data_IF_628204458208
#
_entry.id   IF_628204458208
#
_cell.length_a   1.000
_cell.length_b   1.000
_cell.length_c   1.000
_cell.angle_alpha   90.00
_cell.angle_beta   90.00
_cell.angle_gamma   90.00
#
_symmetry.space_group_name_H-M   'P 1'
#
loop_
_entity.id
_entity.type
_entity.pdbx_description
1 polymer ?
#
# COMPACT_ATOMS: atom_id res chain seq x y z
N UNK A 1 -2.04 -16.42 -17.59
CA UNK A 1 -0.60 -17.14 -18.78
C UNK A 1 -0.46 -17.95 -17.23
N UNK A 2 -0.01 -18.93 -17.63
CA UNK A 2 0.74 -20.28 -16.84
C UNK A 2 1.09 -21.18 -17.13
N UNK A 3 2.60 -21.38 -16.78
CA UNK A 3 3.12 -23.03 -17.41
C UNK A 3 2.52 -24.41 -16.50
N UNK A 4 2.57 -25.01 -17.17
CA UNK A 4 1.74 -26.90 -16.60
C UNK A 4 2.35 -26.62 -15.36
N UNK A 5 3.49 -26.77 -15.23
CA UNK A 5 4.08 -27.08 -13.83
C UNK A 5 3.51 -26.17 -12.41
N UNK A 6 3.62 -25.00 -12.67
CA UNK A 6 2.31 -24.07 -12.24
C UNK A 6 1.01 -24.39 -11.65
N UNK A 7 0.37 -24.85 -12.90
CA UNK A 7 -0.50 -25.33 -12.92
C UNK A 7 -1.39 -26.23 -11.83
N UNK A 8 -0.18 -26.93 -12.21
CA UNK A 8 -0.21 -28.53 -11.37
C UNK A 8 -0.19 -27.99 -10.07
N UNK A 9 0.38 -26.98 -9.52
CA UNK A 9 0.94 -26.55 -7.99
C UNK A 9 -0.15 -25.42 -7.48
N UNK A 10 -0.91 -25.32 -8.58
CA UNK A 10 -2.09 -24.41 -8.22
C UNK A 10 -3.07 -25.42 -7.58
N UNK A 11 -3.10 -26.33 -8.23
CA UNK A 11 -4.33 -27.49 -7.91
C UNK A 11 -5.74 -26.49 -7.97
N UNK A 12 -6.72 -26.96 -7.19
CA UNK A 12 -8.12 -26.47 -7.21
C UNK A 12 -8.42 -24.48 -7.14
N UNK A 13 -7.34 -24.27 -6.49
CA UNK A 13 -7.32 -22.40 -6.73
C UNK A 13 -7.34 -22.41 -8.61
N UNK A 14 -6.84 -22.94 -9.22
CA UNK A 14 -6.83 -22.81 -10.54
C UNK A 14 -8.27 -22.66 -10.87
N UNK A 15 -8.93 -23.43 -10.05
CA UNK A 15 -10.76 -23.38 -10.69
C UNK A 15 -11.35 -22.28 -10.57
N UNK A 16 -10.86 -21.53 -9.47
CA UNK A 16 -11.61 -20.14 -8.96
C UNK A 16 -11.25 -19.20 -9.46
N UNK A 17 -10.62 -18.81 -10.22
CA UNK A 17 -10.06 -17.67 -11.15
C UNK A 17 -10.24 -18.22 -13.09
N UNK A 18 -9.30 -16.88 -13.45
CA UNK A 18 -10.21 -17.23 -15.23
C UNK A 18 -9.76 -18.41 -15.93
N UNK A 19 -10.07 -18.43 -16.62
CA UNK A 19 -9.40 -19.50 -17.36
C UNK A 19 -8.05 -19.80 -17.70
N UNK A 20 -7.05 -20.81 -17.29
CA UNK A 20 -5.89 -20.20 -17.77
C UNK A 20 -5.55 -20.78 -18.98
N UNK A 21 -4.45 -19.93 -19.41
CA UNK A 21 -3.99 -20.05 -20.86
C UNK A 21 -2.28 -20.28 -20.65
N UNK A 22 -2.05 -21.63 -21.05
CA UNK A 22 -0.91 -22.49 -20.99
C UNK A 22 -0.14 -22.14 -21.54
N UNK A 23 1.30 -21.91 -21.28
CA UNK A 23 2.30 -21.20 -22.47
C UNK A 23 3.94 -21.08 -21.43
N UNK A 24 4.83 -21.56 -22.52
CA UNK A 24 5.99 -21.74 -21.93
C UNK A 24 6.44 -20.32 -21.21
N UNK A 25 7.15 -20.54 -19.93
CA UNK A 25 7.38 -19.35 -18.92
C UNK A 25 8.34 -18.31 -19.85
N UNK A 26 9.37 -18.59 -20.98
CA UNK A 26 9.42 -17.82 -22.16
C UNK A 26 8.91 -16.77 -22.66
N UNK A 27 7.71 -17.75 -22.94
CA UNK A 27 6.59 -16.93 -23.71
C UNK A 27 5.43 -16.27 -23.13
N UNK A 28 5.65 -15.70 -22.14
CA UNK A 28 4.70 -14.87 -21.30
C UNK A 28 4.71 -13.80 -21.80
N UNK A 29 4.00 -13.51 -22.46
CA UNK A 29 3.39 -12.26 -23.11
C UNK A 29 2.83 -10.75 -22.50
N UNK A 30 2.66 -11.44 -20.97
CA UNK A 30 2.41 -10.13 -20.08
C UNK A 30 3.42 -9.12 -19.70
N UNK A 31 3.28 -7.63 -20.05
CA UNK A 31 3.74 -7.09 -19.51
C UNK A 31 4.70 -7.34 -17.98
N UNK A 32 5.50 -7.99 -17.70
CA UNK A 32 6.14 -8.17 -16.19
C UNK A 32 7.25 -7.68 -16.43
N UNK A 33 7.34 -6.93 -14.69
CA UNK A 33 8.30 -6.18 -14.69
C UNK A 33 9.18 -6.65 -14.22
N UNK A 34 10.46 -6.60 -14.97
CA UNK A 34 11.60 -7.42 -15.17
C UNK A 34 12.07 -7.73 -13.56
N UNK A 35 12.15 -7.36 -12.56
CA UNK A 35 12.06 -7.86 -11.35
C UNK A 35 11.18 -8.66 -10.94
N UNK A 36 10.45 -8.86 -11.63
CA UNK A 36 9.33 -9.59 -10.90
C UNK A 36 9.25 -11.44 -11.25
N UNK A 37 9.48 -12.12 -10.00
CA UNK A 37 9.97 -13.43 -10.04
C UNK A 37 8.48 -13.95 -9.99
N UNK A 38 8.04 -14.29 -11.53
CA UNK A 38 6.89 -14.86 -11.57
C UNK A 38 6.67 -16.58 -11.58
N UNK A 39 7.52 -16.79 -10.78
CA UNK A 39 7.49 -18.75 -10.92
C UNK A 39 6.44 -19.44 -11.80
N UNK A 40 6.50 -19.32 -12.95
CA UNK A 40 5.69 -20.25 -14.03
C UNK A 40 3.90 -19.15 -14.11
N UNK A 41 3.34 -18.59 -13.01
CA UNK A 41 2.16 -17.86 -13.23
C UNK A 41 2.35 -16.61 -13.24
N UNK A 42 1.61 -15.96 -14.42
CA UNK A 42 1.19 -14.18 -14.00
C UNK A 42 -0.09 -13.94 -14.49
N UNK A 43 -0.76 -12.97 -14.03
CA UNK A 43 -2.44 -13.05 -13.37
C UNK A 43 -2.28 -11.27 -14.21
N UNK A 44 -3.18 -10.91 -14.86
CA UNK A 44 -3.18 -9.33 -15.41
C UNK A 44 -4.32 -9.08 -14.54
N UNK A 45 -4.84 -7.92 -13.48
CA UNK A 45 -5.78 -8.00 -12.81
C UNK A 45 -5.95 -6.28 -12.95
N UNK A 46 -7.13 -5.59 -12.24
CA UNK A 46 -7.49 -4.50 -12.63
C UNK A 46 -6.87 -3.97 -11.27
N UNK A 47 -6.78 -3.01 -10.93
CA UNK A 47 -6.32 -2.00 -9.71
C UNK A 47 -7.90 -2.43 -8.39
N UNK A 48 -7.79 -2.58 -7.43
CA UNK A 48 -9.12 -2.80 -6.91
C UNK A 48 -9.47 -1.02 -6.55
N UNK A 49 -10.78 -0.79 -6.39
CA UNK A 49 -11.05 0.55 -6.16
C UNK A 49 -11.48 0.88 -4.67
N UNK A 50 -10.71 1.59 -4.11
CA UNK A 50 -11.21 1.93 -2.50
C UNK A 50 -11.78 2.88 -2.31
N UNK A 51 -12.65 3.35 -3.20
CA UNK A 51 -13.87 4.40 -3.23
C UNK A 51 -12.26 5.61 -2.82
N UNK A 52 -13.22 7.25 -2.13
CA UNK A 52 -12.38 8.45 -2.07
C UNK A 52 -12.41 8.34 -0.74
N UNK A 53 -11.01 9.72 -0.63
CA UNK A 53 -10.60 9.22 0.70
C UNK A 53 -11.23 9.75 2.13
N UNK A 54 -12.61 10.93 1.93
CA UNK A 54 -13.34 10.80 3.27
C UNK A 54 -14.10 9.69 3.55
N UNK A 55 -14.53 8.50 2.29
CA UNK A 55 -15.37 6.92 2.63
C UNK A 55 -13.86 6.32 3.35
N UNK A 56 -13.20 6.00 2.63
CA UNK A 56 -11.98 4.93 2.98
C UNK A 56 -11.34 5.55 4.42
N UNK A 57 -11.02 7.01 4.77
CA UNK A 57 -10.58 7.17 5.73
C UNK A 57 -11.77 7.82 6.96
N UNK A 58 -12.78 7.15 7.04
CA UNK A 58 -13.15 7.81 7.38
C UNK A 58 -13.47 7.46 9.31
N UNK A 59 -13.33 8.99 9.95
CA UNK A 59 -12.63 9.14 11.30
C UNK A 59 -14.07 8.07 12.53
N UNK A 60 -13.33 7.13 12.54
CA UNK A 60 -14.43 6.66 13.65
C UNK A 60 -13.57 5.94 14.76
N UNK A 61 -13.71 6.84 16.07
CA UNK A 61 -12.99 6.74 16.86
C UNK A 61 -11.22 6.59 17.13
N UNK A 62 -10.43 5.84 17.33
CA UNK A 62 -9.29 6.08 17.25
C UNK A 62 -8.61 5.59 15.71
N UNK A 63 -8.93 6.47 14.74
CA UNK A 63 -8.99 5.54 13.46
C UNK A 63 -7.21 5.97 13.02
N UNK A 64 -6.54 5.27 12.71
CA UNK A 64 -5.14 5.37 12.10
C UNK A 64 -5.29 5.38 10.78
N UNK A 65 -4.50 5.97 10.10
CA UNK A 65 -4.17 6.37 8.80
C UNK A 65 -2.68 6.41 8.60
N UNK A 66 -2.24 5.90 7.47
CA UNK A 66 -0.55 5.94 6.95
C UNK A 66 -0.80 6.90 5.65
N UNK A 67 -0.18 7.63 5.85
CA UNK A 67 0.60 8.64 4.58
C UNK A 67 1.88 8.75 4.31
N UNK A 68 2.08 8.38 2.90
CA UNK A 68 3.67 7.90 2.14
C UNK A 68 4.04 9.40 1.27
N UNK A 69 5.04 9.64 1.96
CA UNK A 69 5.94 10.54 0.87
C UNK A 69 6.73 10.59 0.43
N UNK A 70 6.77 9.92 -1.10
CA UNK A 70 7.83 9.63 -1.95
C UNK A 70 8.61 8.26 -1.54
N UNK A 71 7.98 7.71 -0.82
CA UNK A 71 8.02 6.19 -0.52
C UNK A 71 7.88 5.04 -1.49
N UNK A 72 9.35 5.20 -2.69
CA UNK A 72 9.36 4.33 -3.85
C UNK A 72 9.52 2.92 -3.80
N UNK A 73 10.24 2.40 -2.56
CA UNK A 73 10.60 1.19 -2.78
C UNK A 73 9.16 0.37 -2.49
N UNK A 74 8.92 -1.15 -3.28
CA UNK A 74 8.07 -1.50 -3.18
C UNK A 74 8.15 -2.62 -1.67
N UNK A 75 9.89 -2.67 -1.18
CA UNK A 75 9.61 -3.50 -0.22
C UNK A 75 9.52 -2.76 1.10
N UNK A 76 9.55 -1.71 0.96
CA UNK A 76 9.26 -0.66 2.35
C UNK A 76 7.36 -0.49 1.89
N UNK A 77 7.10 -0.41 0.71
CA UNK A 77 5.60 -0.23 1.09
C UNK A 77 4.86 -1.20 1.46
N UNK A 78 5.48 -2.52 0.60
CA UNK A 78 4.66 -3.92 1.42
C UNK A 78 4.85 -3.92 2.55
N UNK A 79 6.05 -3.94 3.32
CA UNK A 79 5.74 -4.01 4.87
C UNK A 79 5.16 -2.97 5.30
N UNK A 80 5.33 -1.72 4.93
CA UNK A 80 3.84 -0.59 5.56
C UNK A 80 2.97 -1.28 5.61
N UNK A 81 2.17 -2.04 4.31
CA UNK A 81 0.60 -2.82 3.83
C UNK A 81 0.57 -3.63 4.71
N UNK A 82 1.60 -4.48 5.13
CA UNK A 82 1.48 -5.22 5.98
C UNK A 82 1.24 -4.94 7.52
N UNK A 83 1.88 -3.80 8.13
CA UNK A 83 2.01 -3.14 9.32
C UNK A 83 0.33 -2.20 9.40
N UNK A 84 0.23 -1.51 8.51
CA UNK A 84 -1.03 -1.20 8.49
C UNK A 84 -2.47 -2.32 8.16
N UNK A 85 -2.26 -3.11 7.73
CA UNK A 85 -3.19 -4.06 8.22
C UNK A 85 -3.53 -4.94 9.09
N UNK A 86 -2.01 -5.79 9.86
CA UNK A 86 -2.25 -5.89 11.15
C UNK A 86 -2.40 -4.89 12.33
N UNK A 87 -2.38 -3.66 12.27
CA UNK A 87 -2.70 -2.49 13.45
C UNK A 87 -3.95 -2.06 12.78
N UNK A 88 -4.95 -2.46 11.89
CA UNK A 88 -6.12 -2.24 11.85
C UNK A 88 -5.76 -0.41 11.07
N UNK A 89 -5.26 -0.48 10.69
CA UNK A 89 -5.38 1.43 9.93
C UNK A 89 -6.40 1.50 8.73
N UNK A 90 -7.17 2.21 8.63
CA UNK A 90 -8.14 2.48 8.09
C UNK A 90 -7.75 2.51 6.51
N UNK A 91 -6.57 3.61 6.23
CA UNK A 91 -5.62 3.33 4.36
C UNK A 91 -4.54 3.81 4.54
N UNK A 92 -3.74 3.50 3.73
CA UNK A 92 -2.45 4.01 3.47
C UNK A 92 -2.92 4.68 2.13
N UNK A 93 -2.39 6.14 2.51
CA UNK A 93 -2.31 6.67 1.50
C UNK A 93 -0.65 7.20 0.55
N UNK A 94 -0.72 7.24 -0.59
CA UNK A 94 1.15 7.51 -1.53
C UNK A 94 0.39 8.18 -2.69
N UNK A 95 1.18 8.73 -3.52
CA UNK A 95 1.08 9.91 -4.35
C UNK A 95 0.87 9.39 -5.25
N UNK A 96 0.46 9.25 -6.39
CA UNK A 96 0.28 8.49 -7.66
C UNK A 96 1.43 8.26 -8.67
N UNK A 97 2.50 9.22 -8.71
CA UNK A 97 3.62 9.50 -8.76
C UNK A 97 4.89 9.84 -7.98
N UNK A 98 5.91 9.15 -7.95
CA UNK A 98 6.81 8.82 -7.14
C UNK A 98 6.15 8.23 -6.34
N UNK A 99 5.42 7.02 -5.98
CA UNK A 99 6.09 6.25 -5.15
C UNK A 99 5.67 4.49 -6.12
N UNK A 100 6.03 3.82 -5.52
CA UNK A 100 5.71 2.21 -5.82
C UNK A 100 4.52 1.81 -7.09
N UNK A 101 4.43 1.25 -7.77
CA UNK A 101 3.57 1.27 -8.51
C UNK A 101 2.96 0.20 -8.19
N UNK A 102 1.62 -0.44 -8.15
CA UNK A 102 0.82 -1.70 -7.84
C UNK A 102 1.15 -3.06 -8.78
N UNK A 103 2.91 -3.39 -9.11
CA UNK A 103 3.46 -4.16 -9.83
C UNK A 103 3.41 -5.61 -8.54
N UNK A 104 3.54 -7.26 -9.40
CA UNK A 104 3.80 -7.96 -8.89
C UNK A 104 4.79 -8.13 -7.47
N UNK A 105 5.88 -7.21 -7.97
CA UNK A 105 6.43 -6.67 -6.89
C UNK A 105 6.23 -6.90 -5.62
N UNK A 106 5.29 -5.04 -5.64
CA UNK A 106 4.36 -4.84 -4.92
C UNK A 106 3.99 -5.98 -3.92
N UNK A 107 3.15 -6.62 -4.55
CA UNK A 107 1.68 -7.78 -4.59
C UNK A 107 2.77 -8.54 -3.64
N UNK A 108 3.82 -9.40 -4.01
CA UNK A 108 4.70 -10.26 -3.29
C UNK A 108 5.11 -9.73 -1.82
N UNK A 109 5.53 -8.47 -2.02
CA UNK A 109 6.02 -8.20 -0.69
C UNK A 109 4.90 -7.54 0.45
N UNK A 110 3.91 -7.38 -0.63
CA UNK A 110 2.69 -7.13 0.84
C UNK A 110 2.10 -8.38 1.19
N UNK A 111 2.50 -9.74 1.15
CA UNK A 111 1.57 -10.86 1.03
C UNK A 111 0.56 -10.64 1.28
N UNK A 112 -0.37 -10.38 0.41
CA UNK A 112 -2.26 -10.10 0.94
C UNK A 112 -2.79 -8.94 0.97
N UNK A 113 -1.70 -8.06 2.13
CA UNK A 113 -2.08 -6.93 2.35
C UNK A 113 -2.68 -5.93 1.45
N UNK A 114 -2.10 -6.21 0.00
CA UNK A 114 -2.63 -5.38 -1.10
C UNK A 114 -3.75 -5.44 -1.72
N UNK A 115 -4.25 -6.74 -0.90
CA UNK A 115 -5.66 -6.58 -1.79
C UNK A 115 -6.86 -6.37 -0.76
N UNK A 116 -6.17 -6.19 0.93
CA UNK A 116 -7.75 -6.40 1.91
C UNK A 116 -6.84 -5.16 2.59
N UNK A 117 -5.61 -3.88 2.27
CA UNK A 117 -5.39 -2.77 3.42
C UNK A 117 -5.92 -2.07 2.50
N UNK A 118 -7.07 -0.82 2.48
CA UNK A 118 -6.98 0.14 1.65
C UNK A 118 -5.92 1.11 1.50
N UNK A 119 -5.35 0.93 -0.42
CA UNK A 119 -3.97 1.32 -0.60
C UNK A 119 -4.62 2.56 -1.70
N UNK A 120 -4.90 3.56 -1.20
CA UNK A 120 -5.03 5.06 -2.22
C UNK A 120 -4.06 5.81 -2.94
N UNK A 121 -4.47 6.18 -3.82
CA UNK A 121 -3.74 6.92 -4.91
C UNK A 121 -3.65 8.04 -5.09
N UNK A 122 -3.47 8.66 -4.70
CA UNK A 122 -3.72 10.82 -4.63
C UNK A 122 -3.11 11.55 -5.80
N UNK A 123 -3.71 12.25 -6.38
CA UNK A 123 -3.00 13.23 -6.80
C UNK A 123 -1.70 14.26 -6.42
N UNK A 124 -2.34 14.90 -5.14
CA UNK A 124 -1.69 15.77 -4.22
C UNK A 124 -1.35 15.24 -2.96
N UNK A 125 0.08 15.18 -2.29
CA UNK A 125 -0.44 14.84 -1.12
C UNK A 125 -0.63 15.93 0.13
N UNK A 126 -0.43 16.86 -0.24
CA UNK A 126 -0.62 18.32 0.61
C UNK A 126 -2.40 18.78 0.40
N UNK A 127 -3.14 18.11 -0.28
CA UNK A 127 -4.36 18.36 -0.37
C UNK A 127 -5.11 17.37 0.34
N UNK A 128 -4.49 15.87 0.42
CA UNK A 128 -5.45 14.73 1.17
C UNK A 128 -4.48 15.09 2.53
N UNK A 129 -3.46 15.52 2.87
CA UNK A 129 -3.20 15.75 4.10
C UNK A 129 -4.25 16.87 4.53
N UNK A 130 -4.43 18.25 3.85
CA UNK A 130 -5.50 19.37 4.51
C UNK A 130 -6.89 18.14 4.12
N UNK A 131 -7.47 17.62 3.73
CA UNK A 131 -9.19 16.98 4.03
C UNK A 131 -8.65 15.79 5.46
N UNK A 132 -7.61 15.18 5.25
CA UNK A 132 -7.65 14.68 6.75
C UNK A 132 -7.76 15.15 8.13
N UNK A 133 -6.68 16.29 8.09
CA UNK A 133 -6.75 17.36 9.02
C UNK A 133 -8.31 17.94 9.01
N UNK A 134 -9.06 18.27 8.15
CA UNK A 134 -10.67 18.84 8.52
C UNK A 134 -11.63 17.69 8.54
N UNK A 135 -11.35 16.59 8.44
CA UNK A 135 -12.13 15.22 9.09
C UNK A 135 -11.55 15.44 10.69
N UNK A 136 -10.72 15.92 10.96
CA UNK A 136 -10.39 15.72 12.60
C UNK A 136 -8.77 14.68 12.45
N UNK A 137 -8.35 14.37 11.84
CA UNK A 137 -6.91 13.96 11.89
C UNK A 137 -6.14 14.96 12.43
N UNK A 138 -5.31 14.17 13.58
CA UNK A 138 -3.92 14.44 13.80
C UNK A 138 -3.03 14.15 12.90
N UNK A 139 -2.16 14.86 12.27
CA UNK A 139 -0.99 14.91 11.68
C UNK A 139 0.43 14.84 12.30
N UNK A 140 1.09 13.78 12.01
CA UNK A 140 2.37 13.47 12.48
C UNK A 140 3.29 13.18 11.82
N UNK A 141 4.28 14.30 11.37
CA UNK A 141 5.45 13.62 10.44
C UNK A 141 6.59 12.68 11.27
N UNK A 142 6.78 11.72 11.14
CA UNK A 142 7.98 10.84 12.10
C UNK A 142 9.50 11.40 10.87
N UNK A 143 9.92 12.11 11.86
CA UNK A 143 11.34 12.67 11.23
C UNK A 143 12.14 12.16 12.44
N UNK A 144 13.74 11.64 11.79
CA UNK A 144 14.50 11.16 13.25
C UNK A 144 15.14 12.46 13.77
N UNK A 145 15.23 13.29 13.02
CA UNK A 145 15.59 14.57 14.06
C UNK A 145 14.79 15.29 14.88
N UNK A 146 13.33 14.75 14.97
CA UNK A 146 12.19 15.60 15.84
C UNK A 146 12.54 15.39 17.08
N UNK A 147 12.09 16.66 18.30
CA UNK A 147 12.35 16.51 19.19
C UNK A 147 11.65 15.90 19.99
N UNK A 148 10.35 15.36 19.29
CA UNK A 148 8.77 14.79 20.83
C UNK A 148 8.87 13.28 19.83
N UNK A 149 9.05 12.26 20.86
CA UNK A 149 8.55 11.16 20.36
C UNK A 149 7.40 10.90 20.12
N UNK A 150 7.01 9.69 19.13
CA UNK A 150 5.59 9.93 18.89
C UNK A 150 4.51 9.29 19.49
N UNK A 151 4.76 8.73 20.92
CA UNK A 151 3.93 8.31 21.80
C UNK A 151 3.94 9.27 22.81
N UNK A 152 4.60 10.43 23.10
CA UNK A 152 4.35 11.57 23.39
C UNK A 152 3.77 12.40 22.96
N UNK A 153 3.50 12.60 21.61
CA UNK A 153 3.01 13.06 21.05
C UNK A 153 1.33 12.79 20.77
N UNK A 154 0.72 11.35 21.10
CA UNK A 154 -0.16 10.79 21.05
C UNK A 154 -0.73 10.98 22.45
N UNK A 155 0.13 10.96 23.34
CA UNK A 155 -0.21 10.92 24.76
C UNK A 155 -1.58 11.82 25.57
N UNK A 156 -2.76 11.47 26.03
CA UNK A 156 -3.80 11.57 26.22
C UNK A 156 -4.92 12.00 25.18
N UNK A 157 -4.58 11.16 23.90
CA UNK A 157 -5.10 11.24 22.60
C UNK A 157 -5.44 10.01 21.74
N UNK A 158 -5.78 9.50 22.78
CA UNK A 158 -6.03 7.82 22.82
C UNK A 158 -7.34 7.60 21.55
N UNK A 159 -8.41 8.46 21.47
CA UNK A 159 -9.61 8.41 20.51
C UNK A 159 -9.29 9.49 19.66
N UNK A 160 -8.44 10.22 19.55
CA UNK A 160 -8.39 10.94 18.49
C UNK A 160 -7.97 9.93 17.60
N UNK A 161 -8.45 10.77 16.21
CA UNK A 161 -7.95 9.86 14.67
C UNK A 161 -6.61 10.32 14.52
N UNK A 162 -5.51 9.52 13.98
CA UNK A 162 -4.20 10.07 13.89
C UNK A 162 -3.76 9.59 12.58
N UNK A 163 -3.21 10.35 11.72
CA UNK A 163 -2.38 10.00 10.25
C UNK A 163 -0.88 10.55 10.35
N UNK A 164 -0.30 8.55 10.61
CA UNK A 164 1.08 8.93 10.67
C UNK A 164 1.92 9.47 9.18
N UNK A 165 2.82 9.94 9.03
CA UNK A 165 2.80 10.75 7.56
C UNK A 165 4.58 10.18 7.55
N UNK A 166 5.15 9.22 6.92
CA UNK A 166 6.35 8.40 6.41
C UNK A 166 7.24 9.24 4.92
N UNK A 167 8.34 9.80 5.55
CA UNK A 167 9.37 9.98 4.53
C UNK A 167 9.97 8.92 3.88
N UNK A 168 10.49 9.29 2.77
CA UNK A 168 11.06 8.22 1.71
C UNK A 168 12.62 8.05 2.43
N UNK A 169 13.23 7.14 2.69
CA UNK A 169 14.72 6.55 3.00
C UNK A 169 15.71 7.68 2.67
N UNK A 170 16.49 8.13 3.76
CA UNK A 170 17.70 9.23 2.97
C UNK A 170 16.93 10.34 3.13
N UNK A 171 15.84 10.81 2.27
CA UNK A 171 15.77 12.49 2.51
C UNK A 171 14.92 12.94 3.22
N UNK A 172 14.02 11.80 4.14
CA UNK A 172 12.95 12.13 5.11
C UNK A 172 11.65 12.46 4.65
N UNK A 173 10.89 13.41 5.24
CA UNK A 173 10.01 14.45 5.46
C UNK A 173 10.53 15.93 4.00
N UNK A 174 9.69 15.99 3.22
CA UNK A 174 9.66 17.17 2.70
C UNK A 174 9.42 18.41 3.41
N UNK A 175 10.09 19.55 3.68
CA UNK A 175 9.39 20.90 4.17
C UNK A 175 8.81 21.27 3.60
N UNK A 176 6.85 21.64 3.73
CA UNK A 176 6.29 22.50 2.88
C UNK A 176 5.79 23.55 4.07
#
# INVERSE_FOLDING_TARGET
>A
VVTRNALDRLGEAAQHGPAPEISDARRFAAPLDAQSVHQGAALEVRPLDWGALPEACYPKGAARVVVLDRVTDPHNVGAILRAAEVFGARAVIAVQRHSAPETGALAKTASGALERQPYLRVRNLATAMAELKAMGYLLLGLAGEAEEAVDAAVSGQADRPVALVLGAEGPGLREK
#
